data_IF_789626527405
#
_entry.id   IF_789626527405
#
_cell.length_a   1.000
_cell.length_b   1.000
_cell.length_c   1.000
_cell.angle_alpha   90.00
_cell.angle_beta   90.00
_cell.angle_gamma   90.00
#
_symmetry.space_group_name_H-M   'P 1'
#
loop_
_entity.id
_entity.type
_entity.pdbx_description
1 polymer ?
#
# COMPACT_ATOMS: atom_id res chain seq x y z
N UNK A 1 -5.59 30.85 -20.35
CA UNK A 1 -4.51 30.40 -19.43
C UNK A 1 -4.92 30.43 -18.16
N UNK A 2 -5.39 29.04 -17.48
CA UNK A 2 -5.23 28.92 -15.78
C UNK A 2 -3.90 29.06 -15.29
N UNK A 3 -4.57 29.83 -14.22
CA UNK A 3 -3.55 30.21 -13.02
C UNK A 3 -3.61 29.65 -12.27
N UNK A 4 -2.41 28.58 -12.24
CA UNK A 4 -3.00 27.49 -10.96
C UNK A 4 -2.37 28.11 -9.74
N UNK A 5 -3.25 28.73 -8.67
CA UNK A 5 -2.57 28.79 -7.98
C UNK A 5 -2.02 28.26 -7.22
N UNK A 6 -0.74 27.43 -6.71
CA UNK A 6 0.31 27.42 -5.66
C UNK A 6 0.15 27.55 -4.33
N UNK A 7 -0.65 27.21 -3.67
CA UNK A 7 -0.65 27.13 -2.57
C UNK A 7 0.35 27.86 -1.67
N UNK A 8 0.70 28.23 -0.92
CA UNK A 8 2.59 28.53 -0.19
C UNK A 8 1.99 26.91 0.42
N UNK A 9 3.27 26.06 0.59
CA UNK A 9 3.04 24.53 1.45
C UNK A 9 3.49 24.94 2.98
N UNK A 10 2.44 25.41 3.64
CA UNK A 10 2.55 25.18 5.32
C UNK A 10 3.05 23.77 5.81
N UNK A 11 3.83 22.77 5.48
CA UNK A 11 4.25 21.51 5.13
C UNK A 11 5.54 21.43 5.79
N UNK A 12 5.36 21.04 6.97
CA UNK A 12 5.99 20.54 7.86
C UNK A 12 6.57 19.00 7.55
N UNK A 13 5.61 18.51 6.69
CA UNK A 13 5.39 17.04 6.02
C UNK A 13 5.74 16.78 4.57
N UNK A 14 6.30 17.72 3.55
CA UNK A 14 6.82 17.98 2.31
C UNK A 14 7.87 17.32 2.61
N UNK A 15 9.09 16.81 3.11
CA UNK A 15 10.34 16.05 3.64
C UNK A 15 10.16 14.63 2.73
N UNK A 16 9.40 14.15 3.19
CA UNK A 16 9.01 12.86 3.09
C UNK A 16 8.11 12.29 1.63
N UNK A 17 7.37 13.20 0.58
CA UNK A 17 6.52 12.59 0.15
C UNK A 17 6.89 12.27 -1.01
N UNK A 18 8.46 13.30 -1.72
CA UNK A 18 8.54 12.64 -2.70
C UNK A 18 9.81 11.35 -2.78
N UNK A 19 10.36 10.84 -1.53
CA UNK A 19 10.85 10.34 -1.75
C UNK A 19 10.02 8.53 -1.66
N UNK A 20 9.14 8.76 -1.06
CA UNK A 20 8.12 7.97 -0.88
C UNK A 20 7.30 7.68 -2.26
N UNK A 21 6.69 8.30 -2.92
CA UNK A 21 6.45 8.38 -4.53
C UNK A 21 7.05 7.54 -4.92
N UNK A 22 8.59 8.01 -5.16
CA UNK A 22 9.40 7.23 -5.92
C UNK A 22 9.44 5.51 -5.54
N UNK A 23 9.20 5.69 -4.08
CA UNK A 23 9.73 4.23 -3.94
C UNK A 23 8.56 3.38 -4.10
N UNK A 24 7.33 3.94 -4.16
CA UNK A 24 6.06 3.04 -4.16
C UNK A 24 6.26 3.19 -6.05
N UNK A 25 6.48 3.91 -6.94
CA UNK A 25 6.41 4.02 -8.27
C UNK A 25 7.95 2.75 -8.02
N UNK A 26 8.70 2.62 -7.51
CA UNK A 26 9.88 1.54 -8.03
C UNK A 26 9.15 0.37 -7.91
N UNK A 27 8.37 0.30 -6.34
CA UNK A 27 7.91 -1.00 -6.00
C UNK A 27 6.24 -1.72 -6.95
N UNK A 28 5.63 -0.56 -7.40
CA UNK A 28 4.91 -1.10 -8.60
C UNK A 28 5.61 -1.14 -9.79
N UNK A 29 6.45 -0.70 -10.20
CA UNK A 29 6.99 -1.00 -11.78
C UNK A 29 7.79 -2.50 -11.66
N UNK A 30 8.52 -2.84 -10.15
CA UNK A 30 9.08 -3.91 -10.05
C UNK A 30 8.15 -5.49 -9.86
N UNK A 31 7.37 -5.06 -9.29
CA UNK A 31 5.77 -5.94 -9.38
C UNK A 31 5.64 -6.39 -10.58
N UNK A 32 5.34 -5.28 -11.24
CA UNK A 32 4.54 -5.32 -12.58
C UNK A 32 5.82 -6.00 -13.26
N UNK A 33 7.01 -5.87 -13.20
CA UNK A 33 7.59 -7.09 -14.14
C UNK A 33 8.12 -8.50 -13.89
N UNK A 34 8.09 -8.39 -11.79
CA UNK A 34 7.83 -9.93 -11.64
C UNK A 34 6.46 -11.00 -12.06
N UNK A 35 5.50 -9.98 -12.05
CA UNK A 35 4.25 -10.22 -12.45
C UNK A 35 4.38 -10.82 -14.04
N UNK A 36 4.83 -10.27 -15.22
CA UNK A 36 5.04 -10.03 -16.21
C UNK A 36 5.69 -11.86 -16.74
N UNK A 37 7.11 -11.40 -15.84
CA UNK A 37 7.89 -12.70 -16.07
C UNK A 37 7.61 -14.46 -15.59
N UNK A 38 7.10 -13.87 -14.29
CA UNK A 38 6.66 -15.23 -13.71
C UNK A 38 5.36 -15.56 -14.88
N UNK A 39 4.15 -15.18 -15.44
CA UNK A 39 3.54 -15.47 -16.57
C UNK A 39 4.12 -16.15 -17.43
N UNK A 40 5.24 -15.15 -18.12
CA UNK A 40 5.75 -15.65 -19.50
C UNK A 40 6.42 -17.29 -18.83
N UNK A 41 6.66 -17.48 -17.41
CA UNK A 41 7.37 -18.80 -17.03
C UNK A 41 6.57 -19.80 -17.27
N UNK A 42 5.39 -19.42 -16.79
CA UNK A 42 3.85 -20.19 -16.73
C UNK A 42 3.76 -20.56 -18.34
N UNK A 43 3.71 -19.37 -19.29
CA UNK A 43 3.36 -20.25 -20.85
C UNK A 43 4.36 -20.82 -21.45
N UNK A 44 5.92 -20.68 -21.10
CA UNK A 44 7.45 -21.39 -21.12
C UNK A 44 6.78 -22.79 -20.97
N UNK A 45 6.44 -23.10 -19.70
CA UNK A 45 6.08 -24.42 -19.28
C UNK A 45 4.94 -24.93 -19.60
N UNK A 46 4.25 -24.18 -20.30
CA UNK A 46 2.95 -25.22 -21.38
C UNK A 46 3.51 -25.47 -22.73
N UNK A 47 4.21 -24.53 -22.72
CA UNK A 47 5.54 -25.19 -24.36
C UNK A 47 6.18 -26.43 -24.44
N UNK A 48 6.53 -26.35 -23.56
CA UNK A 48 7.56 -27.33 -22.84
C UNK A 48 7.03 -28.31 -22.45
N UNK A 49 5.60 -28.29 -21.77
CA UNK A 49 5.19 -29.72 -21.67
C UNK A 49 3.84 -29.92 -23.08
N UNK A 50 3.78 -29.10 -24.13
CA UNK A 50 3.32 -29.96 -25.57
C UNK A 50 4.76 -30.44 -26.30
N UNK A 51 6.18 -29.80 -26.01
CA UNK A 51 6.87 -30.57 -27.09
C UNK A 51 7.04 -31.60 -26.29
N UNK A 52 7.26 -32.02 -24.92
CA UNK A 52 7.67 -33.31 -23.83
C UNK A 52 5.96 -34.31 -24.80
N UNK A 53 5.41 -33.97 -24.65
CA UNK A 53 3.90 -34.71 -25.84
C UNK A 53 4.27 -35.00 -27.03
N UNK A 54 4.97 -34.19 -27.54
CA UNK A 54 5.28 -34.19 -29.25
C UNK A 54 6.45 -35.65 -29.06
N UNK A 55 7.35 -35.17 -28.60
CA UNK A 55 9.01 -35.88 -28.60
C UNK A 55 8.63 -37.23 -27.97
N UNK A 56 7.78 -37.77 -26.65
CA UNK A 56 7.93 -38.80 -25.58
C UNK A 56 6.00 -39.07 -25.81
N UNK A 57 6.38 -40.31 -26.85
CA UNK A 57 4.71 -40.71 -26.59
C UNK A 57 4.27 -40.93 -25.02
N UNK A 58 3.21 -40.49 -24.28
CA UNK A 58 2.93 -40.83 -23.41
C UNK A 58 3.32 -39.86 -22.61
N UNK A 59 4.17 -38.96 -22.78
CA UNK A 59 5.26 -38.37 -21.94
C UNK A 59 4.31 -37.54 -21.02
N UNK A 60 4.29 -37.72 -19.64
CA UNK A 60 3.91 -36.36 -18.98
C UNK A 60 4.80 -35.54 -18.52
N UNK A 61 5.06 -34.18 -18.63
CA UNK A 61 5.80 -33.29 -17.59
C UNK A 61 5.21 -33.04 -16.55
N UNK A 62 5.99 -33.18 -14.84
CA UNK A 62 5.74 -32.84 -13.77
C UNK A 62 6.34 -31.80 -13.87
N UNK A 63 5.63 -30.38 -13.52
CA UNK A 63 6.20 -29.28 -13.24
C UNK A 63 5.65 -28.33 -12.42
N UNK A 64 4.53 -29.31 -11.78
CA UNK A 64 3.66 -28.75 -10.36
C UNK A 64 4.11 -27.43 -9.39
N UNK A 65 5.40 -27.89 -8.77
CA UNK A 65 5.87 -27.29 -7.84
C UNK A 65 6.33 -25.85 -8.48
N UNK A 66 6.94 -25.53 -9.42
CA UNK A 66 7.70 -23.86 -10.12
C UNK A 66 6.04 -23.54 -10.88
N UNK A 67 4.81 -23.90 -11.07
CA UNK A 67 3.64 -23.87 -11.28
C UNK A 67 3.13 -22.95 -10.20
N UNK A 68 3.06 -23.56 -8.98
CA UNK A 68 2.83 -23.22 -7.72
C UNK A 68 3.57 -21.75 -6.97
N UNK A 69 4.39 -21.53 -7.03
CA UNK A 69 5.49 -21.11 -6.32
C UNK A 69 5.26 -19.79 -7.65
N UNK A 70 5.39 -20.00 -9.25
CA UNK A 70 4.97 -18.56 -10.16
C UNK A 70 4.20 -18.33 -9.70
N UNK A 71 3.10 -19.13 -9.46
CA UNK A 71 1.85 -18.33 -9.44
C UNK A 71 1.59 -17.57 -7.73
N UNK A 72 2.30 -17.93 -6.88
CA UNK A 72 2.19 -17.74 -5.23
C UNK A 72 3.03 -15.88 -5.36
N UNK A 73 3.95 -16.26 -6.43
CA UNK A 73 4.68 -14.52 -6.52
C UNK A 73 4.29 -13.47 -7.24
N UNK A 74 3.74 -14.24 -8.18
CA UNK A 74 2.77 -13.40 -9.01
C UNK A 74 1.46 -13.00 -8.38
N UNK A 75 1.09 -13.97 -7.20
CA UNK A 75 -0.06 -13.12 -6.75
C UNK A 75 0.17 -11.79 -5.58
N UNK A 76 1.23 -12.32 -4.55
CA UNK A 76 2.07 -11.35 -4.00
C UNK A 76 2.35 -9.57 -4.34
N UNK A 77 3.06 -10.44 -5.52
CA UNK A 77 3.75 -9.22 -6.53
C UNK A 77 2.52 -8.56 -6.65
N UNK A 78 1.61 -8.84 -7.68
CA UNK A 78 -0.05 -8.33 -8.09
C UNK A 78 -0.58 -7.42 -6.52
N UNK A 79 -0.47 -8.63 -5.29
CA UNK A 79 -1.15 -7.42 -4.49
C UNK A 79 -0.16 -6.11 -3.98
N UNK A 80 0.87 -6.53 -3.87
CA UNK A 80 2.41 -5.53 -3.51
C UNK A 80 1.84 -3.68 -4.71
N UNK A 81 1.54 -4.57 -5.97
CA UNK A 81 1.61 -3.43 -6.66
C UNK A 81 0.08 -2.74 -6.83
N UNK A 82 -0.99 -3.27 -6.70
CA UNK A 82 -1.87 -2.61 -6.41
C UNK A 82 -1.82 -1.50 -5.06
N UNK A 83 -1.31 -2.53 -3.85
CA UNK A 83 -1.94 -1.89 -2.44
C UNK A 83 -0.56 0.02 -2.72
N UNK A 84 0.54 -0.39 -3.49
CA UNK A 84 1.48 0.69 -4.08
C UNK A 84 0.70 1.59 -5.30
N UNK A 85 -0.02 1.53 -6.11
CA UNK A 85 -0.31 2.13 -7.08
C UNK A 85 -1.87 3.03 -6.20
N UNK A 86 -2.68 2.35 -5.55
CA UNK A 86 -3.61 2.82 -5.11
C UNK A 86 -3.43 3.88 -4.42
N UNK A 87 -2.28 4.20 -3.52
CA UNK A 87 -1.28 5.04 -2.45
C UNK A 87 -0.96 5.75 -3.05
N UNK A 88 -0.16 5.66 -4.63
CA UNK A 88 0.14 7.03 -5.25
C UNK A 88 -0.95 7.75 -6.34
N UNK A 89 -1.89 6.96 -6.58
CA UNK A 89 -3.33 7.49 -7.21
C UNK A 89 -4.28 8.24 -5.95
N UNK A 90 -4.24 7.73 -5.01
CA UNK A 90 -4.51 8.92 -3.56
C UNK A 90 -3.97 9.78 -3.23
N UNK A 91 -2.63 9.99 -3.60
CA UNK A 91 -2.01 10.91 -3.20
C UNK A 91 -1.65 11.70 -4.56
N UNK A 92 -1.51 11.74 -5.69
CA UNK A 92 -2.14 12.43 -6.78
C UNK A 92 -3.28 13.33 -6.71
N UNK A 93 -4.40 12.90 -6.48
CA UNK A 93 -5.92 13.11 -6.69
C UNK A 93 -5.87 14.11 -5.37
N UNK A 94 -4.74 14.43 -4.65
CA UNK A 94 -5.06 14.68 -3.02
C UNK A 94 -6.26 14.59 -2.01
N UNK A 95 -6.82 13.56 -2.70
CA UNK A 95 -7.86 13.10 -1.13
C UNK A 95 -7.35 12.83 -0.11
N UNK A 96 -6.89 13.86 0.26
CA UNK A 96 -6.66 14.10 2.02
C UNK A 96 -7.07 14.12 3.01
N UNK A 97 -8.01 12.83 3.33
CA UNK A 97 -8.76 13.19 4.64
C UNK A 97 -7.76 13.10 5.74
N UNK A 98 -8.07 13.90 6.88
CA UNK A 98 -7.18 13.89 7.93
C UNK A 98 -6.59 12.62 8.49
N UNK A 99 -5.38 12.23 8.32
CA UNK A 99 -5.19 10.94 8.82
C UNK A 99 -4.75 10.60 10.17
N UNK A 100 -6.05 9.93 10.24
CA UNK A 100 -6.11 8.98 11.91
C UNK A 100 -5.09 8.30 12.04
N UNK A 101 -4.68 8.00 13.61
CA UNK A 101 -4.14 7.07 13.93
C UNK A 101 -4.25 5.59 13.88
N UNK A 102 -5.66 5.00 13.43
CA UNK A 102 -6.34 4.04 12.78
C UNK A 102 -5.63 3.98 11.38
N UNK A 103 -5.94 5.07 10.70
CA UNK A 103 -5.20 5.02 8.77
C UNK A 103 -4.58 4.76 9.35
N UNK A 104 -2.99 5.36 9.88
CA UNK A 104 -1.69 4.75 9.95
C UNK A 104 -1.41 3.38 10.26
N UNK A 105 -2.22 3.00 10.86
CA UNK A 105 -1.82 1.56 11.97
C UNK A 105 -2.23 0.80 10.26
N UNK A 106 -3.16 0.47 9.71
CA UNK A 106 -3.46 -0.12 8.54
C UNK A 106 -3.11 -0.04 7.54
N UNK A 107 -2.46 1.35 7.41
CA UNK A 107 -1.38 1.40 6.14
C UNK A 107 -0.30 0.45 6.83
N UNK A 108 -0.02 0.70 7.67
CA UNK A 108 1.71 -0.06 8.26
C UNK A 108 1.77 -1.42 8.67
N UNK A 109 0.66 -1.90 8.68
CA UNK A 109 -0.27 -3.38 8.60
C UNK A 109 0.09 -3.97 7.15
N UNK A 110 -0.77 -3.17 6.23
CA UNK A 110 -0.95 -4.10 5.30
C UNK A 110 0.13 -3.87 3.96
N UNK A 111 0.93 -3.04 4.00
CA UNK A 111 2.52 -3.19 3.94
C UNK A 111 3.71 -3.99 4.27
N UNK A 112 3.04 -4.58 6.17
CA UNK A 112 4.06 -5.40 6.16
C UNK A 112 3.66 -6.85 6.04
N UNK A 113 2.25 -6.90 6.07
CA UNK A 113 1.76 -8.19 5.26
C UNK A 113 2.24 -8.46 3.82
N UNK A 114 2.00 -7.35 3.28
CA UNK A 114 2.18 -7.66 1.65
C UNK A 114 4.18 -8.03 1.77
N UNK A 115 4.87 -7.64 2.52
CA UNK A 115 6.38 -7.49 2.46
C UNK A 115 6.48 -9.65 2.91
N UNK A 116 5.77 -9.45 4.23
CA UNK A 116 5.65 -11.25 4.86
C UNK A 116 5.26 -12.00 3.79
N UNK A 117 4.18 -11.40 3.02
CA UNK A 117 3.73 -12.69 1.85
C UNK A 117 4.77 -12.85 0.61
N UNK A 118 5.36 -11.44 -0.06
CA UNK A 118 6.11 -11.22 -0.91
C UNK A 118 7.82 -12.22 -0.27
N UNK A 119 8.45 -11.96 0.92
CA UNK A 119 9.19 -12.97 1.17
C UNK A 119 8.84 -14.26 1.73
N UNK A 120 8.00 -14.81 1.87
CA UNK A 120 7.41 -16.12 1.78
C UNK A 120 7.69 -17.10 0.33
N UNK A 121 6.73 -16.15 -0.45
CA UNK A 121 6.83 -16.45 -2.34
C UNK A 121 8.41 -16.42 -2.36
N UNK A 122 8.92 -15.51 -2.10
CA UNK A 122 10.49 -15.78 -2.62
C UNK A 122 11.34 -16.53 -2.16
N UNK A 123 11.36 -16.69 -1.03
CA UNK A 123 11.75 -17.96 -0.28
C UNK A 123 11.25 -18.93 -1.35
N UNK A 124 10.21 -19.67 -1.26
CA UNK A 124 9.65 -20.61 -1.49
C UNK A 124 9.97 -20.81 -3.43
N UNK A 125 10.05 -19.80 -4.19
CA UNK A 125 10.41 -19.46 -5.37
C UNK A 125 12.54 -19.76 -5.32
N UNK A 126 13.26 -19.63 -4.31
CA UNK A 126 14.73 -19.75 -4.45
C UNK A 126 14.67 -21.35 -4.35
N UNK A 127 14.09 -21.80 -3.09
CA UNK A 127 14.26 -23.21 -2.66
C UNK A 127 13.72 -24.07 -3.96
N UNK A 128 12.83 -23.83 -4.72
CA UNK A 128 12.27 -24.89 -5.66
C UNK A 128 12.96 -24.78 -6.40
N UNK A 129 13.19 -23.04 -7.47
CA UNK A 129 14.18 -22.96 -8.69
C UNK A 129 15.61 -23.31 -7.89
N UNK A 130 16.60 -23.49 -7.10
CA UNK A 130 17.60 -24.05 -6.94
C UNK A 130 17.65 -25.36 -6.34
N UNK A 131 16.58 -26.43 -5.51
CA UNK A 131 16.61 -27.78 -5.39
C UNK A 131 16.01 -28.68 -6.44
N UNK A 132 15.07 -28.01 -7.37
CA UNK A 132 14.18 -28.99 -7.87
C UNK A 132 14.36 -29.16 -9.48
N UNK A 133 14.21 -29.88 -9.98
CA UNK A 133 13.81 -30.25 -11.66
C UNK A 133 12.46 -30.83 -12.05
N UNK A 134 12.27 -30.33 -13.15
CA UNK A 134 10.92 -30.83 -13.63
C UNK A 134 11.35 -32.70 -14.08
N UNK A 135 9.85 -33.41 -14.01
CA UNK A 135 10.39 -34.86 -13.71
C UNK A 135 9.44 -35.03 -15.01
N UNK A 136 9.35 -36.14 -15.77
CA UNK A 136 8.98 -36.99 -17.29
C UNK A 136 8.92 -37.95 -16.95
N UNK A 137 7.05 -38.26 -16.14
CA UNK A 137 7.10 -39.55 -16.48
C UNK A 137 5.99 -40.36 -17.81
N UNK A 138 6.86 -41.84 -18.00
CA UNK A 138 5.94 -42.22 -18.93
C UNK A 138 5.36 -43.84 -18.70
N UNK A 139 3.96 -44.11 -18.64
CA UNK A 139 4.09 -45.68 -18.27
C UNK A 139 4.60 -46.68 -18.94
N UNK A 140 4.92 -46.17 -20.15
CA UNK A 140 5.59 -47.28 -20.88
C UNK A 140 6.86 -47.61 -20.83
N UNK A 141 8.24 -46.48 -20.17
CA UNK A 141 9.47 -46.57 -19.92
C UNK A 141 10.09 -46.55 -18.90
N UNK A 142 11.04 -47.44 -18.54
CA UNK A 142 12.13 -47.29 -16.79
C UNK A 142 12.38 -46.04 -17.42
N UNK A 143 12.62 -44.92 -15.55
CA UNK A 143 13.16 -43.97 -15.85
C UNK A 143 14.36 -43.55 -16.40
N UNK A 144 15.11 -45.11 -16.32
CA UNK A 144 16.58 -44.74 -16.77
C UNK A 144 16.54 -44.66 -18.37
N UNK A 145 15.67 -44.89 -19.20
CA UNK A 145 15.56 -44.70 -20.61
C UNK A 145 14.99 -43.49 -20.58
N UNK A 146 13.88 -42.80 -19.82
CA UNK A 146 13.24 -41.41 -20.28
C UNK A 146 14.80 -40.41 -19.89
N UNK A 147 15.10 -40.81 -18.93
CA UNK A 147 16.61 -40.18 -18.75
C UNK A 147 17.93 -39.95 -20.05
N UNK A 148 18.07 -40.81 -20.44
CA UNK A 148 18.80 -41.19 -21.50
C UNK A 148 18.13 -40.22 -23.04
N UNK A 149 16.80 -40.47 -22.98
CA UNK A 149 15.96 -39.85 -24.28
C UNK A 149 15.88 -37.94 -23.48
N UNK A 150 16.17 -37.63 -22.52
CA UNK A 150 15.94 -36.65 -21.72
C UNK A 150 17.71 -35.92 -22.40
N UNK A 151 18.29 -36.42 -21.64
CA UNK A 151 19.90 -36.13 -22.25
C UNK A 151 20.44 -36.25 -23.35
N UNK A 152 19.66 -37.17 -24.35
CA UNK A 152 19.79 -36.93 -25.98
C UNK A 152 19.09 -35.83 -26.66
N UNK A 153 18.26 -35.60 -26.16
CA UNK A 153 17.05 -34.12 -26.89
C UNK A 153 17.51 -32.93 -26.21
N UNK A 154 18.93 -32.96 -25.33
CA UNK A 154 19.70 -31.47 -25.10
C UNK A 154 18.84 -30.68 -24.29
N UNK A 155 17.69 -31.64 -23.41
CA UNK A 155 16.82 -30.54 -22.44
C UNK A 155 17.55 -30.86 -21.21
N UNK A 156 17.72 -29.52 -20.37
CA UNK A 156 17.58 -28.90 -19.29
C UNK A 156 16.62 -28.97 -18.03
N UNK A 157 16.40 -30.23 -17.60
CA UNK A 157 15.29 -30.13 -16.32
C UNK A 157 14.84 -29.22 -14.90
N UNK A 158 16.81 -28.95 -14.97
CA UNK A 158 16.70 -28.33 -13.92
C UNK A 158 15.89 -26.97 -14.09
N UNK A 159 15.65 -25.99 -13.14
CA UNK A 159 15.11 -24.89 -12.91
C UNK A 159 16.23 -23.52 -12.94
N UNK A 160 16.92 -24.42 -12.27
CA UNK A 160 18.28 -23.21 -12.19
C UNK A 160 18.91 -22.60 -13.72
N UNK A 161 19.12 -23.73 -14.34
CA UNK A 161 19.45 -23.83 -15.70
C UNK A 161 18.30 -22.85 -16.64
N UNK A 162 17.16 -22.87 -16.40
CA UNK A 162 16.25 -22.67 -17.51
C UNK A 162 16.29 -20.90 -17.15
N UNK A 163 16.07 -20.05 -18.04
CA UNK A 163 15.99 -18.73 -18.10
C UNK A 163 14.83 -18.14 -16.96
N UNK A 164 13.71 -18.41 -17.48
CA UNK A 164 12.83 -17.74 -16.22
C UNK A 164 12.73 -17.96 -15.24
N UNK A 165 12.71 -19.14 -14.57
CA UNK A 165 12.79 -19.50 -13.48
C UNK A 165 13.47 -18.68 -12.27
N UNK A 166 14.73 -18.43 -13.26
CA UNK A 166 15.91 -18.08 -12.65
C UNK A 166 15.84 -16.35 -12.49
N UNK A 167 15.27 -15.93 -13.85
CA UNK A 167 15.61 -14.43 -13.61
C UNK A 167 14.17 -14.08 -13.10
N UNK A 168 12.84 -14.50 -12.45
CA UNK A 168 12.08 -14.48 -11.79
C UNK A 168 12.35 -14.14 -10.41
N UNK A 169 13.17 -15.31 -9.72
CA UNK A 169 14.07 -15.36 -8.56
C UNK A 169 14.59 -14.08 -8.03
N UNK A 170 15.56 -13.67 -8.79
CA UNK A 170 15.96 -12.77 -9.21
C UNK A 170 15.29 -11.22 -8.85
N UNK A 171 14.17 -11.31 -9.71
CA UNK A 171 13.91 -9.82 -9.98
C UNK A 171 12.81 -10.08 -8.15
N UNK A 172 12.27 -11.15 -8.41
CA UNK A 172 11.00 -11.24 -7.45
C UNK A 172 12.57 -10.15 -5.83
N UNK A 173 13.68 -11.21 -5.20
CA UNK A 173 14.51 -10.50 -4.25
C UNK A 173 14.54 -8.56 -4.52
N UNK A 174 14.86 -8.00 -5.96
CA UNK A 174 14.68 -6.88 -5.91
C UNK A 174 13.51 -6.22 -6.06
N UNK A 175 12.44 -6.73 -6.01
CA UNK A 175 11.25 -6.45 -6.00
C UNK A 175 10.95 -6.38 -4.86
N UNK A 176 11.41 -7.71 -3.51
CA UNK A 176 11.26 -7.43 -2.26
C UNK A 176 12.23 -6.15 -1.20
N UNK A 177 13.09 -6.05 -1.73
CA UNK A 177 13.86 -5.14 -1.12
C UNK A 177 13.31 -3.86 -1.89
N UNK A 178 12.93 -3.47 -2.73
CA UNK A 178 11.91 -1.95 -2.85
C UNK A 178 10.40 -2.36 -2.40
N UNK A 179 10.09 -3.13 -2.13
CA UNK A 179 9.10 -3.46 -0.84
C UNK A 179 9.55 -2.81 0.79
N UNK A 180 10.29 -3.35 0.87
CA UNK A 180 10.49 -3.28 2.10
C UNK A 180 11.38 -1.97 2.63
N UNK A 181 11.95 -1.14 1.74
CA UNK A 181 12.43 0.56 1.76
C UNK A 181 10.87 1.11 1.77
N UNK A 182 9.83 0.73 0.64
CA UNK A 182 8.63 1.33 1.18
C UNK A 182 7.80 1.37 2.23
N UNK A 183 7.88 -0.07 2.42
CA UNK A 183 7.31 -0.36 4.33
C UNK A 183 8.22 0.42 4.91
N UNK A 184 9.20 0.36 5.13
CA UNK A 184 10.34 1.28 6.48
C UNK A 184 10.19 2.97 6.18
N UNK A 185 9.77 2.93 4.66
CA UNK A 185 9.06 4.50 5.03
C UNK A 185 7.76 5.06 5.40
N UNK A 186 6.71 4.02 4.83
CA UNK A 186 5.63 4.05 5.78
C UNK A 186 5.97 4.38 7.00
N UNK A 187 6.60 3.13 7.66
CA UNK A 187 6.88 3.15 8.74
C UNK A 187 7.42 4.16 9.89
N UNK A 188 8.71 4.70 9.17
CA UNK A 188 9.18 6.07 9.47
C UNK A 188 7.91 7.42 9.47
N UNK A 189 7.31 8.18 8.59
CA UNK A 189 6.22 8.74 8.52
C UNK A 189 5.61 8.49 9.74
N UNK A 190 4.86 7.13 9.83
CA UNK A 190 3.60 6.71 10.68
C UNK A 190 4.50 7.13 12.31
N UNK A 191 5.22 6.92 12.49
CA UNK A 191 6.64 7.29 13.79
C UNK A 191 6.65 8.50 13.68
N UNK A 192 6.71 9.18 12.88
CA UNK A 192 6.96 10.82 13.10
C UNK A 192 5.78 11.49 13.02
N UNK A 193 4.75 10.86 12.42
CA UNK A 193 2.94 11.45 12.72
C UNK A 193 2.42 11.17 14.38
N UNK A 194 3.20 10.13 14.51
CA UNK A 194 2.51 9.51 16.49
C UNK A 194 2.95 10.76 17.41
N UNK A 195 4.88 10.77 16.99
CA UNK A 195 5.28 11.85 17.44
C UNK A 195 4.68 13.22 17.65
N UNK A 196 4.87 13.92 16.83
CA UNK A 196 4.57 15.36 16.20
C UNK A 196 2.73 15.46 16.47
N UNK A 197 1.86 14.39 16.28
CA UNK A 197 0.56 14.41 16.28
C UNK A 197 0.00 14.64 17.73
N UNK A 198 1.02 14.48 18.75
CA UNK A 198 1.22 14.63 19.95
C UNK A 198 0.91 16.26 20.53
N UNK A 199 1.65 16.87 20.07
CA UNK A 199 2.54 17.96 19.93
C UNK A 199 1.50 19.13 19.11
N UNK A 200 0.34 18.51 18.09
CA UNK A 200 -0.44 19.32 17.28
C UNK A 200 -1.67 19.05 17.95
N UNK A 201 -2.00 18.20 18.66
CA UNK A 201 -3.08 18.24 19.35
C UNK A 201 -3.00 18.98 20.77
N UNK A 202 -1.92 19.17 21.24
CA UNK A 202 -2.11 20.09 22.22
C UNK A 202 -1.81 21.57 22.06
N UNK A 203 -1.02 22.02 20.55
CA UNK A 203 -0.68 22.88 20.04
C UNK A 203 -2.39 23.64 19.61
N UNK A 204 -3.36 22.58 19.10
CA UNK A 204 -4.47 22.73 18.58
C UNK A 204 -5.37 23.18 19.16
N UNK A 205 -5.38 22.66 20.80
CA UNK A 205 -6.62 22.12 21.75
C UNK A 205 -5.68 23.83 22.73
N UNK A 206 -4.74 24.08 22.84
CA UNK A 206 -4.49 25.29 22.94
C UNK A 206 -4.72 26.32 22.55
N UNK A 207 -4.81 26.61 21.10
CA UNK A 207 -5.06 27.58 20.22
C UNK A 207 -6.53 27.53 20.22
N UNK A 208 -7.90 26.57 20.51
CA UNK A 208 -8.63 25.94 20.05
C UNK A 208 -9.63 26.22 21.64
N UNK A 209 -8.77 26.76 22.63
CA UNK A 209 -9.07 27.26 24.20
C UNK A 209 -8.82 28.33 23.75
N UNK A 210 -8.03 29.27 23.27
CA UNK A 210 -8.00 30.54 23.16
C UNK A 210 -8.44 30.95 22.83
N UNK A 211 -8.75 30.63 21.23
CA UNK A 211 -10.24 31.09 20.32
C UNK A 211 -11.18 31.39 21.41
N UNK A 212 -11.97 30.06 21.37
CA UNK A 212 -13.13 29.81 22.82
C UNK A 212 -13.36 31.22 23.54
N UNK A 213 -11.96 31.29 24.76
CA UNK A 213 -12.07 32.00 25.59
C UNK A 213 -12.36 33.23 24.96
N UNK A 214 -11.36 33.63 24.18
CA UNK A 214 -11.19 35.13 23.33
C UNK A 214 -12.70 35.60 23.00
N UNK A 215 -13.51 34.35 22.24
CA UNK A 215 -14.74 34.48 21.44
C UNK A 215 -15.63 34.44 22.71
N UNK A 216 -15.85 34.26 23.96
CA UNK A 216 -16.76 34.36 25.46
C UNK A 216 -16.48 35.53 25.81
N UNK A 217 -15.25 36.15 25.80
CA UNK A 217 -14.73 37.55 26.48
C UNK A 217 -15.55 38.54 25.21
N UNK A 218 -15.43 38.04 24.15
CA UNK A 218 -16.10 39.04 23.27
C UNK A 218 -17.88 39.21 23.47
N UNK A 219 -18.42 37.91 23.54
CA UNK A 219 -19.59 37.95 23.92
C UNK A 219 -20.27 38.19 25.36
N UNK A 220 -19.13 38.75 26.12
CA UNK A 220 -19.43 38.93 27.44
C UNK A 220 -19.50 40.70 27.53
N UNK A 221 -18.60 41.49 26.55
CA UNK A 221 -18.52 42.65 26.73
C UNK A 221 -19.74 43.62 26.49
N UNK A 222 -20.72 43.00 25.84
CA UNK A 222 -22.09 43.78 25.14
C UNK A 222 -23.28 43.55 26.12
N UNK A 223 -22.93 44.11 27.21
CA UNK A 223 -23.84 44.38 28.35
C UNK A 223 -23.86 45.68 28.97
N UNK A 224 -24.79 46.99 28.31
CA UNK A 224 -25.05 48.26 28.48
C UNK A 224 -23.72 49.26 28.98
N UNK A 225 -24.28 50.29 28.77
CA UNK A 225 -25.36 51.44 29.10
C UNK A 225 -26.19 52.52 27.86
N UNK A 226 -27.29 52.56 27.43
CA UNK A 226 -27.70 53.57 27.90
C UNK A 226 -29.78 53.23 27.37
N UNK A 227 -30.27 53.46 28.60
CA UNK A 227 -31.58 54.20 28.20
C UNK A 227 -32.26 55.25 29.36
N UNK A 228 -31.44 56.29 29.46
CA UNK A 228 -32.68 58.42 29.91
C UNK A 228 -33.27 57.95 28.83
N UNK A 229 -34.51 58.51 28.68
CA UNK A 229 -35.14 59.56 28.49
C UNK A 229 -36.22 59.41 28.50
N UNK A 230 -37.30 59.59 29.17
CA UNK A 230 -39.02 60.95 29.36
C UNK A 230 -39.63 60.63 27.96
N UNK A 231 -41.18 60.14 27.99
CA UNK A 231 -42.37 61.38 28.51
C UNK A 231 -43.59 60.65 28.91
N UNK A 232 -44.24 60.96 30.54
CA UNK A 232 -45.65 61.95 30.15
C UNK A 232 -46.80 61.31 29.18
N UNK A 233 -48.17 61.54 29.46
CA UNK A 233 -48.57 61.64 30.81
C UNK A 233 -50.04 60.84 30.61
N UNK A 234 -50.85 60.64 31.69
CA UNK A 234 -52.31 60.42 31.93
C UNK A 234 -52.82 59.74 33.34
N UNK A 235 -52.99 60.39 34.33
CA UNK A 235 -54.04 61.16 35.05
C UNK A 235 -55.71 60.19 34.30
N UNK A 236 -55.35 59.47 35.57
CA UNK A 236 -56.96 59.18 36.52
C UNK A 236 -56.98 59.88 37.91
N UNK A 237 -57.67 60.30 38.42
CA UNK A 237 -57.92 61.14 39.68
C UNK A 237 -59.41 60.00 40.66
N UNK A 238 -58.88 59.06 41.82
CA UNK A 238 -60.06 58.64 42.61
C UNK A 238 -59.16 58.77 43.68
N UNK A 239 -59.62 60.13 44.37
CA UNK A 239 -60.39 59.98 46.18
C UNK A 239 -60.41 58.66 46.45
N UNK A 240 -60.33 58.41 47.63
CA UNK A 240 -60.87 58.43 49.35
C UNK A 240 -60.68 58.76 49.89
N UNK A 241 -60.44 58.97 51.06
CA UNK A 241 -60.68 59.65 52.78
C UNK A 241 -59.77 58.49 53.58
N UNK A 242 -58.86 58.89 54.41
CA UNK A 242 -58.88 58.50 56.02
C UNK A 242 -59.79 57.61 56.84
N UNK A 243 -60.10 57.22 58.02
CA UNK A 243 -60.32 57.35 59.09
C UNK A 243 -61.41 55.72 59.20
N UNK A 244 -61.13 54.93 60.59
CA UNK A 244 -61.02 55.18 61.90
C UNK A 244 -60.36 54.11 61.69
#
# INVERSE_FOLDING_TARGET
MVKLHFGKPTDQHAYLHIPRALAFQATSATSIVVVGISSYGLVFLNDKKKMTAEQIPEGVLHAQEILNTNGSLTAASGFASLLCTVYVLMTILRIHPIETKRSIMIKEFLFGLATLFLLGANIAMTVVTSTKSATITTPLASPAVVARLVAASGQNLAYISNWPPRVAMIVGWVNFACMSLSWLLVSLAARHMLRSGHNEVAVGNATLFKSRKAAQVASSGVDSPNSMEKHSASEHEHTDMHQV
#
